data_IF_055377653053
#
_entry.id   IF_055377653053
#
_cell.length_a   1.000
_cell.length_b   1.000
_cell.length_c   1.000
_cell.angle_alpha   90.00
_cell.angle_beta   90.00
_cell.angle_gamma   90.00
#
_symmetry.space_group_name_H-M   'P 1'
#
loop_
_entity.id
_entity.type
_entity.pdbx_description
1 polymer ?
#
# COMPACT_ATOMS: atom_id res chain seq x y z
N UNK A 1 -1.76 -5.03 9.04
CA UNK A 1 -1.97 -4.68 7.97
C UNK A 1 -3.60 -3.90 7.86
N UNK A 2 -3.74 -3.03 7.04
CA UNK A 2 -5.04 -2.12 7.10
C UNK A 2 -5.48 -2.42 5.72
N UNK A 3 -6.92 -2.48 5.65
CA UNK A 3 -7.21 -3.27 4.05
C UNK A 3 -7.10 -1.81 3.68
N UNK A 4 -6.92 -2.17 2.12
CA UNK A 4 -6.56 -1.34 1.29
C UNK A 4 -8.14 -0.72 0.98
N UNK A 5 -9.22 -1.23 1.21
CA UNK A 5 -10.42 -0.20 1.33
C UNK A 5 -11.17 0.14 2.57
N UNK A 6 -10.14 0.13 3.75
CA UNK A 6 -10.87 1.02 5.23
C UNK A 6 -11.39 -0.70 5.82
N UNK A 7 -11.80 -1.73 5.46
CA UNK A 7 -12.50 -2.80 6.52
C UNK A 7 -11.86 -2.85 7.65
N UNK A 8 -12.69 -3.03 8.59
CA UNK A 8 -12.49 -3.26 9.84
C UNK A 8 -13.14 -4.47 10.69
N UNK A 9 -12.41 -5.46 11.49
CA UNK A 9 -12.83 -6.27 11.88
C UNK A 9 -13.38 -5.85 13.38
N UNK A 10 -14.36 -6.51 13.84
CA UNK A 10 -14.87 -6.23 15.53
C UNK A 10 -14.09 -6.19 16.22
N UNK A 11 -13.03 -7.15 16.13
CA UNK A 11 -11.64 -7.71 16.94
C UNK A 11 -10.33 -6.16 16.78
N UNK A 12 -10.50 -5.97 15.64
CA UNK A 12 -8.88 -5.36 15.35
C UNK A 12 -9.98 -3.87 15.83
N UNK A 13 -11.10 -3.29 15.29
CA UNK A 13 -11.90 -1.95 16.02
C UNK A 13 -11.15 -1.94 16.85
N UNK A 14 -11.67 -2.61 17.76
CA UNK A 14 -11.68 -2.83 19.75
C UNK A 14 -10.40 -2.89 19.95
N UNK A 15 -9.45 -3.21 19.68
CA UNK A 15 -7.77 -3.03 20.07
C UNK A 15 -7.17 -2.41 19.73
N UNK A 16 -7.19 -2.12 18.13
CA UNK A 16 -6.24 -0.57 17.81
C UNK A 16 -6.98 -0.17 17.32
N UNK A 17 -8.37 0.43 17.21
CA UNK A 17 -9.52 1.56 16.59
C UNK A 17 -8.83 1.62 14.99
N UNK A 18 -9.07 2.49 14.96
CA UNK A 18 -8.02 3.12 13.63
C UNK A 18 -6.83 2.54 12.94
N UNK A 19 -6.05 3.10 14.18
CA UNK A 19 -4.46 2.32 14.56
C UNK A 19 -3.52 3.91 14.27
N UNK A 20 -4.47 5.16 14.52
CA UNK A 20 -3.84 6.57 14.32
C UNK A 20 -3.37 6.65 15.80
N UNK A 21 -4.04 6.44 17.14
CA UNK A 21 -3.26 6.48 18.07
C UNK A 21 -2.25 5.38 18.93
N UNK A 22 -2.10 4.43 18.10
CA UNK A 22 -1.03 3.55 18.41
C UNK A 22 0.13 3.82 17.31
N UNK A 23 0.02 4.13 16.19
CA UNK A 23 0.98 4.95 15.75
C UNK A 23 2.19 6.00 15.92
N UNK A 24 1.07 7.13 16.85
CA UNK A 24 2.30 8.40 17.14
C UNK A 24 3.50 7.84 18.06
N UNK A 25 3.54 6.95 19.13
CA UNK A 25 4.56 6.41 19.62
C UNK A 25 5.50 5.42 19.18
N UNK A 26 5.24 5.05 18.02
CA UNK A 26 6.19 4.32 17.41
C UNK A 26 7.27 4.98 16.97
N UNK A 27 8.31 5.64 17.42
CA UNK A 27 10.19 5.47 16.83
C UNK A 27 9.70 4.25 15.51
N UNK A 28 10.33 4.70 14.41
CA UNK A 28 10.55 3.78 13.83
C UNK A 28 11.56 3.06 14.40
N UNK A 29 11.81 1.56 14.28
CA UNK A 29 12.52 0.65 14.36
C UNK A 29 13.99 1.21 13.88
N UNK A 30 14.92 1.25 15.06
CA UNK A 30 16.87 1.88 14.48
C UNK A 30 16.89 1.40 12.94
N UNK A 31 17.30 2.00 12.34
CA UNK A 31 17.85 0.85 10.98
C UNK A 31 18.84 0.47 11.38
N UNK A 32 19.12 -0.86 11.18
CA UNK A 32 20.66 -1.45 11.77
C UNK A 32 22.01 -1.62 10.91
N UNK A 33 21.39 -1.05 10.05
CA UNK A 33 22.35 -0.42 8.62
C UNK A 33 22.77 1.22 8.76
N UNK A 34 21.90 2.17 9.55
CA UNK A 34 22.11 3.11 9.54
C UNK A 34 23.34 3.86 9.58
N UNK A 35 24.19 3.34 10.70
CA UNK A 35 25.72 3.40 11.01
C UNK A 35 26.26 3.14 9.75
N UNK A 36 26.35 2.29 9.37
CA UNK A 36 27.33 1.69 7.75
C UNK A 36 26.91 2.16 6.62
N UNK A 37 25.69 2.97 6.89
CA UNK A 37 25.46 4.16 5.58
C UNK A 37 25.59 5.26 5.63
N UNK A 38 25.80 6.05 6.81
CA UNK A 38 26.10 7.18 7.42
C UNK A 38 28.01 7.27 7.69
N UNK A 39 28.18 6.20 7.39
CA UNK A 39 29.71 6.21 8.23
C UNK A 39 30.65 7.15 6.81
N UNK A 40 30.31 6.63 5.42
CA UNK A 40 31.48 7.34 3.88
C UNK A 40 30.81 8.37 4.54
N UNK A 41 31.86 9.37 3.88
CA UNK A 41 32.28 10.93 3.99
C UNK A 41 30.95 11.11 2.98
N UNK A 42 30.32 12.21 2.39
CA UNK A 42 28.59 12.76 1.42
C UNK A 42 28.83 12.55 0.26
N UNK A 43 30.32 12.35 -0.56
CA UNK A 43 30.60 12.55 -1.76
C UNK A 43 30.46 10.77 -1.84
N UNK A 44 30.99 9.86 -0.95
CA UNK A 44 31.16 8.65 -0.90
C UNK A 44 29.69 7.86 -1.08
N UNK A 45 28.61 8.42 -0.09
CA UNK A 45 27.66 8.15 -0.18
C UNK A 45 27.17 8.10 -0.70
N UNK A 46 27.03 9.71 -1.62
CA UNK A 46 26.61 9.74 -2.78
C UNK A 46 26.83 8.41 -3.82
N UNK A 47 27.99 8.38 -4.39
CA UNK A 47 28.33 7.19 -5.06
C UNK A 47 28.08 6.61 -5.06
N UNK A 48 27.86 6.13 -3.76
CA UNK A 48 27.57 4.35 -3.35
C UNK A 48 26.05 4.50 -3.63
N UNK A 49 25.28 5.73 -3.27
CA UNK A 49 23.30 5.09 -3.61
C UNK A 49 23.27 5.43 -5.16
N UNK A 50 24.00 5.75 -5.74
CA UNK A 50 23.91 6.50 -7.13
C UNK A 50 24.72 4.78 -8.21
N UNK A 51 25.58 4.23 -7.46
CA UNK A 51 26.06 3.04 -8.32
C UNK A 51 25.05 1.91 -7.87
N UNK A 52 24.38 1.70 -6.29
CA UNK A 52 23.34 1.00 -6.08
C UNK A 52 21.64 1.14 -6.83
N UNK A 53 21.59 1.99 -6.78
CA UNK A 53 19.81 2.60 -6.67
C UNK A 53 19.63 3.21 -8.27
N UNK A 54 21.05 3.89 -8.75
CA UNK A 54 21.22 4.74 -10.22
C UNK A 54 21.41 6.14 -9.70
N UNK A 55 22.11 6.83 -10.55
CA UNK A 55 22.50 7.75 -10.47
C UNK A 55 21.60 8.72 -11.40
N UNK A 56 21.12 9.73 -10.51
CA UNK A 56 20.01 11.20 -10.48
C UNK A 56 20.26 11.41 -12.43
N UNK A 57 21.38 11.66 -12.79
CA UNK A 57 21.67 11.80 -14.19
C UNK A 57 22.38 10.92 -15.19
N UNK A 58 22.19 9.53 -14.11
CA UNK A 58 22.18 7.88 -15.14
C UNK A 58 21.34 7.69 -16.22
N UNK A 59 21.85 6.84 -16.70
CA UNK A 59 21.06 6.43 -17.92
C UNK A 59 20.14 5.98 -17.70
N UNK A 60 18.61 6.31 -17.81
CA UNK A 60 16.68 5.43 -17.77
C UNK A 60 16.48 5.13 -18.92
N UNK A 61 15.04 3.87 -18.47
CA UNK A 61 14.37 3.68 -19.47
C UNK A 61 13.09 4.24 -18.91
N UNK A 62 12.42 4.94 -20.07
CA UNK A 62 10.98 5.76 -20.04
C UNK A 62 10.40 4.54 -20.46
N UNK A 63 8.96 4.28 -19.21
CA UNK A 63 8.20 3.10 -19.46
C UNK A 63 6.88 3.94 -19.41
N UNK A 64 6.43 3.81 -20.38
CA UNK A 64 4.77 4.28 -20.78
C UNK A 64 3.66 2.90 -19.94
N UNK A 65 3.05 3.50 -18.83
CA UNK A 65 1.75 2.59 -18.04
C UNK A 65 0.44 3.24 -18.71
N UNK A 66 -0.75 2.15 -18.95
CA UNK A 66 -1.82 2.09 -19.69
C UNK A 66 -2.28 3.35 -18.53
N UNK A 67 -2.85 4.79 -18.97
CA UNK A 67 -3.60 5.75 -18.24
C UNK A 67 -2.90 6.40 -17.09
N UNK A 68 -1.49 6.30 -17.03
CA UNK A 68 -0.54 6.48 -16.01
C UNK A 68 0.53 7.61 -16.03
N UNK A 69 1.06 8.02 -15.37
CA UNK A 69 2.41 9.01 -15.74
C UNK A 69 3.34 8.12 -16.03
N UNK A 70 4.24 8.36 -17.04
CA UNK A 70 6.04 7.74 -17.39
C UNK A 70 6.11 7.17 -15.93
N UNK A 71 6.72 6.16 -16.23
CA UNK A 71 7.77 5.90 -15.24
C UNK A 71 9.41 5.56 -15.57
N UNK A 72 10.22 6.29 -15.19
CA UNK A 72 11.98 6.46 -15.38
C UNK A 72 12.56 5.40 -14.29
N UNK A 73 13.07 4.34 -14.91
CA UNK A 73 14.10 3.44 -14.18
C UNK A 73 15.46 3.47 -14.84
N UNK A 74 16.10 3.29 -13.45
CA UNK A 74 17.45 3.40 -13.71
C UNK A 74 18.13 2.08 -14.31
N UNK A 75 18.67 2.47 -15.47
CA UNK A 75 19.36 1.01 -16.51
C UNK A 75 20.84 0.33 -15.84
N UNK A 76 21.51 1.51 -15.68
CA UNK A 76 22.71 1.63 -15.22
C UNK A 76 23.20 0.90 -13.59
N UNK A 77 22.02 0.66 -12.71
CA UNK A 77 22.25 0.68 -11.08
C UNK A 77 22.26 -0.86 -10.94
N UNK A 78 23.17 -1.25 -10.03
CA UNK A 78 23.62 -2.72 -9.25
C UNK A 78 22.18 -3.52 -9.04
N UNK A 79 21.61 -2.60 -8.62
CA UNK A 79 19.76 -3.27 -8.49
C UNK A 79 19.35 -3.47 -9.97
N UNK A 80 19.81 -2.82 -10.57
CA UNK A 80 18.49 -3.07 -12.29
C UNK A 80 19.42 -3.80 -12.90
N UNK A 81 20.73 -4.47 -13.00
CA UNK A 81 21.61 -5.30 -13.36
C UNK A 81 21.40 -6.46 -12.46
N UNK A 82 21.10 -6.35 -11.45
CA UNK A 82 20.98 -8.06 -10.58
C UNK A 82 19.16 -8.17 -11.10
N UNK A 83 18.46 -7.01 -11.25
CA UNK A 83 17.11 -7.49 -11.62
C UNK A 83 17.07 -7.99 -12.83
N UNK A 84 17.20 -7.61 -13.86
CA UNK A 84 17.90 -8.21 -15.48
C UNK A 84 18.09 -9.43 -15.03
N UNK A 85 19.06 -9.61 -14.62
CA UNK A 85 19.87 -10.94 -14.69
C UNK A 85 18.47 -11.78 -13.85
N UNK A 86 18.56 -11.93 -12.94
CA UNK A 86 17.44 -12.77 -11.81
C UNK A 86 16.13 -12.68 -13.00
N UNK A 87 15.14 -11.81 -12.82
CA UNK A 87 14.12 -11.77 -13.89
C UNK A 87 13.67 -11.44 -15.18
N UNK A 88 14.46 -11.28 -16.38
CA UNK A 88 14.99 -10.77 -17.44
C UNK A 88 14.96 -8.86 -17.44
N UNK A 89 15.07 -8.82 -18.86
CA UNK A 89 15.15 -7.91 -19.67
C UNK A 89 13.36 -6.83 -19.38
N UNK A 90 12.49 -7.28 -19.30
CA UNK A 90 11.55 -7.09 -19.56
C UNK A 90 10.60 -6.78 -18.17
N UNK A 91 11.68 -7.28 -17.48
CA UNK A 91 11.21 -7.08 -15.41
C UNK A 91 10.26 -6.06 -15.16
N UNK A 92 11.09 -5.03 -16.00
CA UNK A 92 10.67 -3.32 -15.10
C UNK A 92 8.96 -2.84 -15.52
N UNK A 93 9.17 -3.36 -17.16
CA UNK A 93 8.20 -2.59 -17.81
C UNK A 93 7.11 -3.38 -17.23
N UNK A 94 7.09 -4.89 -17.17
CA UNK A 94 6.20 -5.63 -16.90
C UNK A 94 5.25 -5.44 -15.14
N UNK A 95 6.69 -5.58 -14.17
CA UNK A 95 6.06 -5.40 -13.33
C UNK A 95 5.74 -4.03 -13.08
N UNK A 96 5.83 -2.74 -13.38
CA UNK A 96 5.15 -1.41 -13.43
C UNK A 96 3.89 -1.01 -14.10
N UNK A 97 3.83 -2.25 -15.32
CA UNK A 97 2.37 -2.23 -15.88
C UNK A 97 1.70 -3.00 -14.72
N UNK A 98 1.96 -4.28 -14.49
CA UNK A 98 0.42 -4.57 -13.09
C UNK A 98 0.69 -4.19 -11.81
N UNK A 99 1.56 -3.30 -11.54
CA UNK A 99 1.40 -2.45 -10.15
C UNK A 99 0.34 -1.33 -11.02
N UNK A 100 0.28 -0.60 -12.16
CA UNK A 100 -1.13 0.52 -12.96
C UNK A 100 -2.47 -0.08 -12.35
N UNK A 101 -2.25 -1.37 -13.03
CA UNK A 101 -3.37 -2.44 -13.28
C UNK A 101 -3.97 -2.64 -11.97
N UNK A 102 -2.87 -3.09 -11.14
CA UNK A 102 -3.20 -3.27 -9.36
C UNK A 102 -4.28 -1.43 -8.72
N UNK A 103 -3.43 -0.85 -8.89
CA UNK A 103 -3.73 0.48 -8.42
C UNK A 103 -5.15 0.79 -8.92
N UNK A 104 -5.49 0.59 -10.38
CA UNK A 104 -6.50 0.90 -11.03
C UNK A 104 -7.71 -0.18 -10.59
N UNK A 105 -7.48 -1.04 -10.43
CA UNK A 105 -8.75 -2.07 -9.50
C UNK A 105 -8.79 -1.18 -8.40
N UNK A 106 -7.94 -1.11 -7.55
CA UNK A 106 -7.60 -0.62 -6.26
C UNK A 106 -8.56 0.70 -6.48
N UNK A 107 -8.69 1.44 -7.04
CA UNK A 107 -9.66 3.22 -7.23
C UNK A 107 -10.84 3.04 -7.83
N UNK A 108 -10.91 1.68 -8.83
CA UNK A 108 -12.54 1.26 -9.18
C UNK A 108 -13.05 0.93 -8.69
N UNK A 109 -12.68 0.16 -7.80
CA UNK A 109 -13.61 -0.96 -6.78
C UNK A 109 -14.28 -0.22 -5.74
N UNK A 110 -14.39 0.77 -5.21
CA UNK A 110 -15.05 1.76 -4.52
C UNK A 110 -15.66 2.60 -4.98
N UNK A 111 -15.80 2.76 -6.86
CA UNK A 111 -16.54 3.56 -7.49
C UNK A 111 -17.69 3.11 -7.60
N UNK A 112 -17.42 1.47 -7.64
CA UNK A 112 -18.71 0.41 -8.26
C UNK A 112 -19.89 0.90 -7.09
N UNK A 113 -20.84 0.71 -8.53
CA UNK A 113 -22.54 0.93 -7.41
C UNK A 113 -22.82 0.47 -6.26
N UNK A 114 -22.58 -1.09 -6.12
CA UNK A 114 -22.30 -1.92 -4.81
C UNK A 114 -21.92 -1.19 -4.01
N UNK A 115 -20.35 -0.83 -3.98
CA UNK A 115 -19.70 -0.44 -2.73
C UNK A 115 -20.48 1.21 -2.50
N UNK A 116 -20.77 1.82 -3.46
CA UNK A 116 -21.64 3.40 -3.11
C UNK A 116 -22.66 2.30 -1.98
N UNK A 117 -23.76 1.90 -2.98
CA UNK A 117 -24.72 1.12 -1.25
C UNK A 117 -24.38 0.64 -0.93
N UNK A 118 -23.62 0.13 -0.25
CA UNK A 118 -22.77 -0.82 1.17
C UNK A 118 -22.60 0.13 1.84
N UNK A 119 -21.84 2.05 1.29
CA UNK A 119 -21.24 3.09 1.83
C UNK A 119 -22.61 3.74 2.50
N UNK A 120 -23.62 3.66 1.96
CA UNK A 120 -24.73 4.49 2.14
C UNK A 120 -25.17 4.52 3.69
N UNK A 121 -25.42 2.68 3.21
CA UNK A 121 -25.80 2.05 4.73
C UNK A 121 -24.80 1.89 5.73
N UNK A 122 -23.93 2.04 5.48
CA UNK A 122 -22.97 2.22 6.86
C UNK A 122 -22.89 3.46 7.28
N UNK A 123 -23.18 4.32 6.71
CA UNK A 123 -23.44 6.12 6.92
C UNK A 123 -24.43 6.59 7.31
N UNK A 124 -25.68 5.93 7.28
CA UNK A 124 -26.89 5.32 7.78
C UNK A 124 -26.87 5.20 9.37
N UNK A 125 -26.33 3.74 9.43
CA UNK A 125 -25.82 3.00 10.38
C UNK A 125 -25.27 4.05 11.50
N UNK A 126 -23.62 4.70 11.29
CA UNK A 126 -23.12 5.65 11.82
C UNK A 126 -23.84 6.58 12.75
N UNK A 127 -24.64 7.27 11.36
CA UNK A 127 -25.75 8.30 12.11
C UNK A 127 -26.32 8.49 12.98
N UNK A 128 -27.55 7.18 13.09
CA UNK A 128 -28.46 6.11 13.75
C UNK A 128 -27.47 5.69 15.37
N UNK A 129 -26.49 5.68 15.09
CA UNK A 129 -25.21 5.66 17.02
C UNK A 129 -24.79 6.97 16.98
N UNK A 130 -25.18 7.86 16.23
CA UNK A 130 -24.79 9.36 16.87
C UNK A 130 -23.54 10.01 16.11
N UNK A 131 -22.72 9.23 14.89
CA UNK A 131 -21.91 9.62 14.55
C UNK A 131 -22.58 10.51 13.06
N UNK A 132 -21.56 11.51 12.38
CA UNK A 132 -22.29 12.06 11.96
C UNK A 132 -21.19 11.60 10.38
N UNK A 133 -20.67 10.62 10.31
CA UNK A 133 -19.26 10.42 9.17
C UNK A 133 -20.11 9.74 7.58
N UNK A 134 -20.20 10.43 7.25
CA UNK A 134 -20.43 10.35 5.50
C UNK A 134 -19.76 8.90 4.35
N UNK A 135 -18.61 9.62 5.17
CA UNK A 135 -17.80 8.71 4.26
C UNK A 135 -16.93 8.03 5.08
N UNK A 136 -15.95 6.79 5.20
CA UNK A 136 -15.15 5.93 5.60
C UNK A 136 -13.80 6.49 6.01
N UNK A 137 -13.42 7.98 5.53
CA UNK A 137 -12.29 8.84 5.64
C UNK A 137 -12.90 9.61 6.71
N UNK A 138 -13.70 9.89 6.61
CA UNK A 138 -14.27 11.41 7.56
C UNK A 138 -13.84 10.82 9.06
N UNK A 139 -13.75 9.70 9.62
CA UNK A 139 -13.43 9.89 11.30
C UNK A 139 -11.87 10.01 11.21
N UNK A 140 -11.31 9.33 9.85
CA UNK A 140 -9.45 9.08 9.89
C UNK A 140 -9.60 10.52 9.91
N UNK A 141 -9.64 11.31 9.07
CA UNK A 141 -9.98 12.87 8.84
C UNK A 141 -10.03 13.78 9.99
N UNK A 142 -10.97 13.64 10.49
CA UNK A 142 -11.18 14.24 11.94
C UNK A 142 -10.48 13.70 13.39
N UNK A 143 -10.08 12.83 13.05
CA UNK A 143 -9.38 11.89 14.58
C UNK A 143 -8.16 12.47 14.23
N UNK A 144 -7.56 12.60 13.16
CA UNK A 144 -5.78 12.94 12.83
C UNK A 144 -5.69 14.56 13.25
N UNK A 145 -6.77 15.14 12.68
CA UNK A 145 -6.60 16.92 13.00
C UNK A 145 -6.80 17.24 14.36
N UNK A 146 -7.57 16.36 15.11
CA UNK A 146 -7.16 16.46 16.85
C UNK A 146 -6.12 15.45 17.10
N UNK A 147 -5.52 14.87 16.96
CA UNK A 147 -3.87 14.24 17.05
C UNK A 147 -3.22 15.43 16.99
N UNK A 148 -3.28 16.10 15.56
CA UNK A 148 -2.25 16.93 15.38
C UNK A 148 -2.23 18.27 16.19
N UNK A 149 -3.77 18.77 16.55
CA UNK A 149 -4.07 19.42 17.80
C UNK A 149 -3.54 19.38 19.27
N UNK A 150 -3.09 18.14 19.54
CA UNK A 150 -2.86 17.78 20.49
C UNK A 150 -1.46 17.70 20.90
N UNK A 151 -0.83 17.54 20.02
CA UNK A 151 0.28 17.92 19.71
C UNK A 151 1.60 16.71 21.10
N UNK A 152 2.09 16.87 22.05
CA UNK A 152 2.45 16.52 22.96
C UNK A 152 1.84 16.03 24.05
N UNK A 153 0.55 16.59 24.44
CA UNK A 153 -0.61 16.56 25.34
C UNK A 153 -0.91 15.41 25.88
N UNK A 154 -0.88 14.58 26.56
CA UNK A 154 -0.94 12.95 27.16
C UNK A 154 -2.20 13.26 27.18
N UNK A 155 -3.10 14.33 28.01
CA UNK A 155 -4.47 13.58 28.18
C UNK A 155 -5.82 14.02 26.79
N UNK A 156 -4.60 14.72 25.85
CA UNK A 156 -5.61 15.10 24.87
C UNK A 156 -5.59 14.03 23.64
N UNK A 157 -4.39 13.39 23.38
CA UNK A 157 -3.82 11.85 23.14
C UNK A 157 -4.65 11.21 23.84
N UNK A 158 -4.63 11.04 25.14
CA UNK A 158 -5.59 9.87 25.28
C UNK A 158 -7.24 9.76 25.15
N UNK A 159 -7.32 11.07 25.26
CA UNK A 159 -8.87 11.77 25.24
C UNK A 159 -9.36 11.27 23.39
N UNK A 160 -8.49 11.48 22.69
CA UNK A 160 -8.54 11.10 21.19
C UNK A 160 -8.28 9.61 21.04
N UNK A 161 -7.42 8.80 21.48
CA UNK A 161 -7.37 7.18 21.77
C UNK A 161 -8.67 6.37 21.80
N UNK A 162 -9.14 6.73 23.64
CA UNK A 162 -10.90 6.60 23.66
C UNK A 162 -11.69 6.54 22.82
N UNK A 163 -11.82 7.74 21.93
CA UNK A 163 -12.70 8.34 21.05
C UNK A 163 -12.88 7.58 19.86
N UNK A 164 -11.40 7.22 19.12
CA UNK A 164 -10.90 6.73 18.29
C UNK A 164 -11.71 5.07 18.11
N UNK A 165 -11.07 4.47 19.71
CA UNK A 165 -11.54 3.08 19.70
C UNK A 165 -13.21 2.70 19.87
N UNK A 166 -14.03 3.93 20.45
CA UNK A 166 -15.04 3.98 19.89
C UNK A 166 -15.81 4.08 18.62
N UNK A 167 -15.34 5.12 18.14
CA UNK A 167 -16.03 5.13 16.94
C UNK A 167 -15.51 4.26 15.54
N UNK A 168 -14.17 3.40 15.94
CA UNK A 168 -13.90 2.51 15.20
C UNK A 168 -14.60 1.02 15.38
N UNK A 169 -15.04 1.40 16.68
CA UNK A 169 -15.92 -0.48 17.29
C UNK A 169 -17.28 -0.14 16.41
N UNK A 170 -17.86 1.34 16.71
CA UNK A 170 -19.59 1.28 16.35
C UNK A 170 -19.10 1.03 14.21
N UNK A 171 -18.24 1.84 13.43
CA UNK A 171 -17.51 1.49 12.32
C UNK A 171 -17.70 0.11 12.30
N UNK A 172 -17.20 -0.73 12.79
CA UNK A 172 -16.89 -2.21 12.32
C UNK A 172 -18.15 -2.91 12.35
N UNK A 173 -19.09 -2.20 13.19
CA UNK A 173 -20.72 -2.82 13.68
C UNK A 173 -21.45 -2.67 12.17
N UNK A 174 -21.28 -1.38 11.71
CA UNK A 174 -21.70 -0.68 10.83
C UNK A 174 -21.35 -1.26 9.34
N UNK A 175 -20.20 -1.64 9.19
CA UNK A 175 -19.76 -2.39 7.79
C UNK A 175 -20.22 -3.49 8.23
N UNK A 176 -20.32 -4.48 8.51
CA UNK A 176 -21.01 -5.70 9.06
C UNK A 176 -22.09 -5.80 8.36
N UNK A 177 -23.49 -5.11 9.13
CA UNK A 177 -24.38 -4.52 9.04
C UNK A 177 -24.63 -4.02 7.59
N UNK A 178 -23.64 -3.25 6.92
CA UNK A 178 -24.03 -2.66 5.41
C UNK A 178 -23.68 -3.91 4.65
N UNK A 179 -22.93 -4.85 5.23
CA UNK A 179 -22.51 -6.13 4.25
C UNK A 179 -21.27 -5.20 2.83
N UNK A 180 -20.05 -4.52 3.58
CA UNK A 180 -19.78 -3.82 3.30
C UNK A 180 -18.26 -4.52 2.70
N UNK A 181 -17.62 -5.51 2.92
CA UNK A 181 -16.46 -6.38 2.71
C UNK A 181 -17.35 -7.63 1.25
N UNK A 182 -18.25 -8.32 1.42
CA UNK A 182 -19.32 -8.52 0.79
C UNK A 182 -19.35 -7.75 -0.80
N UNK A 183 -19.76 -6.78 -0.47
CA UNK A 183 -20.07 -5.70 -1.61
C UNK A 183 -18.33 -5.39 -2.56
N UNK A 184 -17.59 -5.30 -1.70
CA UNK A 184 -16.59 -4.34 -2.40
C UNK A 184 -15.41 -6.10 -3.08
N UNK A 185 -15.93 -7.30 -2.53
CA UNK A 185 -14.95 -7.90 -2.79
C UNK A 185 -16.00 -8.60 -4.54
N UNK A 186 -17.58 -8.45 -4.17
CA UNK A 186 -18.05 -8.67 -5.53
C UNK A 186 -17.92 -7.20 -6.39
N UNK A 187 -17.94 -6.19 -6.04
CA UNK A 187 -17.07 -4.92 -6.86
C UNK A 187 -15.89 -5.63 -7.51
N UNK A 188 -14.87 -5.73 -6.83
CA UNK A 188 -13.72 -5.50 -7.33
C UNK A 188 -13.65 -7.21 -8.67
N UNK A 189 -14.56 -8.39 -7.95
CA UNK A 189 -14.46 -9.33 -8.73
C UNK A 189 -15.08 -8.58 -10.47
N UNK A 190 -16.11 -8.22 -10.26
CA UNK A 190 -16.81 -7.36 -11.85
C UNK A 190 -15.66 -6.02 -12.31
N UNK A 191 -14.97 -5.49 -11.40
CA UNK A 191 -14.10 -5.07 -11.97
C UNK A 191 -12.71 -5.89 -12.97
N UNK A 192 -12.47 -6.53 -12.35
CA UNK A 192 -11.20 -7.04 -12.69
C UNK A 192 -12.06 -8.31 -13.58
N UNK A 193 -12.78 -8.86 -13.81
CA UNK A 193 -13.90 -9.52 -14.90
C UNK A 193 -13.69 -8.24 -16.45
N UNK A 194 -14.35 -7.08 -16.01
CA UNK A 194 -14.17 -6.25 -17.16
C UNK A 194 -12.73 -5.67 -17.47
N UNK A 195 -11.72 -6.02 -16.89
CA UNK A 195 -10.05 -6.09 -17.95
C UNK A 195 -10.13 -6.16 -18.63
N UNK A 196 -9.54 -5.15 -20.10
CA UNK A 196 -9.10 -5.79 -21.08
C UNK A 196 -8.03 -7.36 -21.05
N UNK A 197 -8.53 -8.08 -22.44
CA UNK A 197 -7.92 -9.29 -22.42
C UNK A 197 -6.05 -8.79 -22.57
N UNK A 198 -6.03 -8.20 -23.33
CA UNK A 198 -4.53 -7.15 -23.15
C UNK A 198 -3.67 -7.45 -21.68
N UNK A 199 -4.50 -6.84 -20.81
CA UNK A 199 -4.68 -6.24 -19.25
C UNK A 199 -4.24 -7.79 -18.33
N UNK A 200 -5.05 -8.51 -18.95
CA UNK A 200 -5.04 -10.35 -18.26
C UNK A 200 -3.78 -11.15 -18.51
N UNK A 201 -3.01 -10.82 -19.83
CA UNK A 201 -2.18 -10.91 -20.14
C UNK A 201 -0.60 -11.30 -19.35
N UNK A 202 -0.74 -9.67 -18.95
CA UNK A 202 0.33 -9.12 -18.06
C UNK A 202 0.57 -9.54 -17.01
N UNK A 203 -0.37 -10.37 -16.09
CA UNK A 203 -0.62 -10.58 -14.81
C UNK A 203 -0.21 -12.34 -15.44
N UNK A 204 -0.25 -12.54 -16.29
CA UNK A 204 0.49 -14.06 -16.49
C UNK A 204 1.78 -14.10 -17.07
N UNK A 205 2.33 -13.14 -17.87
CA UNK A 205 3.42 -12.90 -17.93
C UNK A 205 4.55 -12.55 -16.44
N UNK A 206 3.93 -11.87 -16.03
CA UNK A 206 4.55 -11.52 -14.52
C UNK A 206 4.58 -12.53 -13.76
N UNK A 207 3.71 -13.68 -13.60
CA UNK A 207 3.67 -14.67 -12.90
C UNK A 207 5.17 -15.37 -14.06
N UNK A 208 5.02 -15.62 -14.97
CA UNK A 208 6.15 -16.78 -15.45
C UNK A 208 6.67 -16.23 -15.06
N UNK A 209 7.62 -14.43 -15.54
CA UNK A 209 8.53 -14.34 -15.16
C UNK A 209 9.30 -14.46 -13.77
N UNK A 210 8.13 -14.27 -12.78
CA UNK A 210 8.56 -14.74 -11.20
C UNK A 210 9.01 -16.69 -11.01
N UNK A 211 8.29 -16.85 -11.89
CA UNK A 211 8.39 -18.38 -11.74
C UNK A 211 9.94 -18.69 -12.38
N UNK A 212 10.23 -17.85 -13.55
CA UNK A 212 11.58 -17.89 -13.97
C UNK A 212 13.04 -18.09 -12.96
N UNK A 213 12.87 -16.53 -12.49
CA UNK A 213 13.57 -15.94 -11.46
C UNK A 213 13.34 -16.79 -9.89
N UNK A 214 12.51 -17.75 -9.79
CA UNK A 214 12.55 -18.22 -8.75
C UNK A 214 13.14 -19.54 -9.12
N UNK A 215 13.32 -20.68 -10.39
CA UNK A 215 13.99 -21.43 -11.15
C UNK A 215 15.49 -21.06 -10.94
N UNK A 216 15.87 -19.93 -11.09
CA UNK A 216 17.60 -19.74 -11.98
C UNK A 216 17.96 -18.71 -10.26
N UNK A 217 17.24 -18.61 -8.80
CA UNK A 217 17.60 -18.34 -7.98
C UNK A 217 18.00 -20.15 -6.72
N UNK A 218 17.27 -20.76 -7.34
CA UNK A 218 17.42 -22.38 -6.87
C UNK A 218 18.73 -22.60 -7.38
N UNK A 219 18.79 -22.67 -8.86
CA UNK A 219 19.66 -22.96 -9.58
C UNK A 219 21.65 -22.90 -9.24
N UNK A 220 21.42 -21.40 -8.77
CA UNK A 220 22.16 -20.51 -7.76
C UNK A 220 22.40 -21.34 -6.49
N UNK A 221 21.55 -22.00 -5.83
CA UNK A 221 22.00 -22.69 -4.33
C UNK A 221 23.63 -22.81 -4.13
N UNK A 222 23.71 -22.81 -2.57
CA UNK A 222 24.87 -22.08 -2.13
C UNK A 222 26.14 -22.39 -2.28
N UNK A 223 26.64 -22.26 -3.47
CA UNK A 223 27.91 -21.86 -4.10
C UNK A 223 28.45 -20.68 -3.39
N UNK A 224 28.57 -19.99 -2.43
CA UNK A 224 29.47 -18.88 -1.76
C UNK A 224 29.13 -19.10 0.06
N UNK A 225 29.72 -20.24 0.25
CA UNK A 225 30.01 -20.44 2.00
C UNK A 225 31.26 -21.21 1.49
N UNK A 226 32.41 -19.78 1.00
CA UNK A 226 34.13 -20.73 1.21
C UNK A 226 34.33 -19.12 1.72
#
# INVERSE_FOLDING_TARGET
MTSRYGLLTRSRAAQDGYGLTAERPRKPPADPNARRVSAPAERDRRAWEGALEGAADGPREEIELPDEPTVSVATGSCVSVARRALYGASWDRIHHSVQSLRNSVVTDTPDHSLVKSAERKRAACMRDGGSPYAHREDPLKALRKRLDAAGSDREALRATGREELRTAGQDAVCQVEAGLAEHIARAQEKVEKALPSARTALVEDFLALRGTALKRAEARGPAARQ
#
